data_IF_305745718057
#
_entry.id   IF_305745718057
#
_cell.length_a   1.000
_cell.length_b   1.000
_cell.length_c   1.000
_cell.angle_alpha   90.00
_cell.angle_beta   90.00
_cell.angle_gamma   90.00
#
_symmetry.space_group_name_H-M   'P 1'
#
loop_
_entity.id
_entity.type
_entity.pdbx_description
1 polymer ?
#
# COMPACT_ATOMS: atom_id res chain seq x y z
N UNK A 1 4.72 -26.71 -2.94
CA UNK A 1 4.21 -25.42 -2.78
C UNK A 1 4.49 -24.48 -3.99
N UNK A 2 3.66 -23.91 -4.14
CA UNK A 2 3.70 -22.76 -5.20
C UNK A 2 4.52 -21.64 -4.80
N UNK A 3 5.97 -21.39 -6.06
CA UNK A 3 6.86 -20.59 -5.64
C UNK A 3 6.44 -19.21 -7.03
N UNK A 4 6.26 -18.01 -6.27
CA UNK A 4 5.69 -16.98 -7.74
C UNK A 4 7.36 -16.17 -7.75
N UNK A 5 7.46 -16.08 -9.16
CA UNK A 5 8.96 -15.58 -9.70
C UNK A 5 8.31 -14.08 -9.26
N UNK A 6 10.02 -13.04 -9.17
CA UNK A 6 10.05 -11.95 -8.73
C UNK A 6 8.94 -11.51 -9.38
N UNK A 7 8.90 -11.02 -10.94
CA UNK A 7 7.83 -10.81 -11.89
C UNK A 7 6.40 -11.16 -11.42
N UNK A 8 6.28 -12.23 -11.00
CA UNK A 8 4.19 -12.41 -10.58
C UNK A 8 4.77 -11.72 -9.19
N UNK A 9 5.32 -11.50 -8.26
CA UNK A 9 5.00 -10.75 -7.03
C UNK A 9 4.61 -9.37 -7.47
N UNK A 10 5.71 -8.69 -8.39
CA UNK A 10 6.21 -7.51 -8.66
C UNK A 10 4.30 -7.18 -9.04
N UNK A 11 3.78 -7.72 -10.32
CA UNK A 11 2.48 -7.75 -10.66
C UNK A 11 1.43 -7.73 -10.09
N UNK A 12 1.36 -8.90 -9.14
CA UNK A 12 0.23 -8.74 -7.64
C UNK A 12 0.29 -7.94 -6.99
N UNK A 13 1.71 -6.98 -6.51
CA UNK A 13 1.64 -5.44 -5.80
C UNK A 13 1.54 -4.41 -6.52
N UNK A 14 1.40 -4.39 -8.12
CA UNK A 14 1.13 -3.04 -8.87
C UNK A 14 -0.63 -3.53 -8.96
N UNK A 15 -0.71 -4.68 -9.62
CA UNK A 15 -2.14 -4.75 -9.74
C UNK A 15 -2.72 -4.37 -7.89
N UNK A 16 -2.66 -4.67 -7.17
CA UNK A 16 -2.71 -4.34 -5.73
C UNK A 16 -2.80 -2.64 -5.46
N UNK A 17 -2.18 -2.02 -5.70
CA UNK A 17 -1.96 -0.58 -5.70
C UNK A 17 -3.01 0.22 -6.54
N UNK A 18 -2.91 -0.33 -8.15
CA UNK A 18 -3.57 0.77 -8.94
C UNK A 18 -5.28 0.31 -8.52
N UNK A 19 -5.56 -0.56 -7.52
CA UNK A 19 -7.22 -1.13 -7.11
C UNK A 19 -7.32 -0.51 -6.18
N UNK A 20 -6.24 0.15 -5.38
CA UNK A 20 -6.81 1.26 -4.34
C UNK A 20 -6.33 3.07 -4.44
N UNK A 21 -5.92 3.36 -5.36
CA UNK A 21 -5.57 4.44 -5.94
C UNK A 21 -6.62 4.50 -6.85
N UNK A 22 -7.13 4.25 -7.46
CA UNK A 22 -8.83 4.13 -7.76
C UNK A 22 -9.73 4.10 -7.57
N UNK A 23 -9.51 3.36 -6.02
CA UNK A 23 -10.78 3.42 -4.89
C UNK A 23 -10.62 4.98 -4.25
N UNK A 24 -9.53 5.20 -4.23
CA UNK A 24 -9.82 6.42 -3.30
C UNK A 24 -9.78 7.71 -4.50
N UNK A 25 -9.39 7.74 -5.46
CA UNK A 25 -9.84 8.65 -6.66
C UNK A 25 -11.26 8.49 -6.62
N UNK A 26 -11.98 7.79 -6.86
CA UNK A 26 -13.15 7.32 -6.69
C UNK A 26 -14.12 8.28 -5.54
N UNK A 27 -13.10 8.00 -4.46
CA UNK A 27 -13.74 8.39 -3.27
C UNK A 27 -13.72 10.31 -3.30
N UNK A 28 -12.03 10.66 -3.45
CA UNK A 28 -12.33 12.28 -3.60
C UNK A 28 -13.05 12.32 -4.57
N UNK A 29 -13.77 12.01 -5.49
CA UNK A 29 -14.65 12.44 -7.10
C UNK A 29 -15.60 12.55 -6.45
N UNK A 30 -16.40 11.28 -5.03
CA UNK A 30 -17.64 11.43 -4.62
C UNK A 30 -17.67 12.69 -3.52
N UNK A 31 -17.10 13.07 -2.98
CA UNK A 31 -16.28 14.02 -1.85
C UNK A 31 -16.74 13.36 -0.27
N UNK A 32 -16.45 11.80 -0.29
CA UNK A 32 -16.46 10.56 0.67
C UNK A 32 -15.21 10.88 1.50
N UNK A 33 -14.55 11.72 1.25
CA UNK A 33 -13.50 12.25 2.60
C UNK A 33 -13.62 13.20 3.49
N UNK A 34 -13.85 12.26 4.60
CA UNK A 34 -14.05 12.95 5.76
C UNK A 34 -13.51 13.95 6.84
N UNK A 35 -12.21 14.19 6.23
CA UNK A 35 -11.11 15.38 6.55
C UNK A 35 -11.24 16.56 5.20
N UNK A 36 -11.92 16.64 4.57
CA UNK A 36 -11.99 17.85 3.57
C UNK A 36 -12.63 18.97 4.02
N UNK A 37 -12.50 19.63 5.78
CA UNK A 37 -13.01 20.36 6.09
C UNK A 37 -11.09 21.20 6.45
N UNK A 38 -11.00 22.51 6.16
CA UNK A 38 -9.72 22.92 6.43
C UNK A 38 -8.34 22.67 7.93
N UNK A 39 -9.65 22.14 8.82
CA UNK A 39 -9.25 21.91 10.23
C UNK A 39 -9.02 20.33 9.93
N UNK A 40 -9.35 19.74 9.38
CA UNK A 40 -9.09 18.67 9.33
C UNK A 40 -8.35 17.78 8.44
N UNK A 41 -7.52 18.77 7.38
CA UNK A 41 -6.45 18.15 6.40
C UNK A 41 -5.19 18.25 7.00
N UNK A 42 -4.49 18.67 7.85
CA UNK A 42 -3.35 18.65 8.76
C UNK A 42 -3.69 17.39 10.13
N UNK A 43 -4.16 17.31 10.36
CA UNK A 43 -4.73 15.73 11.21
C UNK A 43 -4.49 14.46 10.21
N UNK A 44 -5.48 14.77 9.15
CA UNK A 44 -5.16 13.33 8.32
C UNK A 44 -3.82 13.29 7.30
N UNK A 45 -3.11 14.11 7.33
CA UNK A 45 -1.40 14.56 6.96
C UNK A 45 -0.70 13.26 8.30
N UNK A 46 -1.05 14.62 9.64
CA UNK A 46 -0.02 13.54 10.61
C UNK A 46 -0.60 12.42 10.61
N UNK A 47 -1.92 11.82 10.47
CA UNK A 47 -2.19 10.65 10.88
C UNK A 47 -1.32 9.85 10.10
N UNK A 48 -1.14 9.87 8.21
CA UNK A 48 -0.44 9.14 7.51
C UNK A 48 1.14 9.01 7.83
N UNK A 49 1.42 10.53 7.98
CA UNK A 49 2.88 10.72 8.44
C UNK A 49 2.90 9.81 9.61
N UNK A 50 2.19 9.48 10.59
CA UNK A 50 2.64 8.64 11.75
C UNK A 50 2.53 7.52 11.08
N UNK A 51 1.46 6.68 10.46
CA UNK A 51 1.53 5.30 9.68
C UNK A 51 2.42 4.83 9.07
N UNK A 52 2.61 5.63 8.06
CA UNK A 52 4.37 5.79 7.28
C UNK A 52 5.23 5.43 7.99
N UNK A 53 5.52 6.33 8.63
CA UNK A 53 6.91 5.86 9.79
C UNK A 53 6.73 4.37 10.69
N UNK A 54 5.60 4.26 10.83
CA UNK A 54 5.89 3.15 11.56
C UNK A 54 5.95 1.50 10.42
N UNK A 55 5.14 1.66 9.26
CA UNK A 55 5.49 0.77 8.57
C UNK A 55 6.86 0.93 7.99
N UNK A 56 8.01 2.00 7.48
CA UNK A 56 9.11 2.21 7.70
C UNK A 56 10.35 1.67 8.47
N UNK A 57 9.75 1.47 10.12
CA UNK A 57 10.39 0.89 11.27
C UNK A 57 10.00 -0.56 10.56
N UNK A 58 8.95 -1.07 10.60
CA UNK A 58 8.48 -2.47 10.56
C UNK A 58 9.13 -2.85 9.88
N UNK A 59 9.78 -2.43 8.56
CA UNK A 59 10.03 -3.21 6.96
C UNK A 59 11.54 -3.54 7.94
N UNK A 60 12.18 -1.77 8.08
CA UNK A 60 13.60 -2.13 8.52
C UNK A 60 14.25 -2.92 9.41
N UNK A 61 12.98 -3.55 10.44
CA UNK A 61 13.43 -4.34 11.15
C UNK A 61 13.30 -6.06 10.90
N UNK A 62 12.53 -5.77 9.47
CA UNK A 62 11.73 -7.14 8.75
C UNK A 62 10.50 -7.69 9.30
N UNK A 63 9.99 -6.98 10.31
CA UNK A 63 8.66 -7.27 10.64
C UNK A 63 7.36 -6.55 9.75
N UNK A 64 6.58 -8.16 9.36
CA UNK A 64 5.64 -7.79 8.09
C UNK A 64 4.69 -7.99 8.93
N UNK A 65 4.18 -8.16 9.91
CA UNK A 65 3.06 -8.66 10.64
C UNK A 65 2.07 -7.51 10.06
N UNK A 66 1.95 -6.67 10.05
CA UNK A 66 0.78 -5.66 9.26
C UNK A 66 0.72 -5.84 8.21
N UNK A 67 1.21 -6.30 7.22
CA UNK A 67 0.84 -6.45 5.67
C UNK A 67 0.19 -8.38 5.76
N UNK A 68 0.48 -8.47 6.58
CA UNK A 68 -0.01 -10.19 6.24
C UNK A 68 -1.41 -10.23 5.79
N UNK A 69 -2.61 -9.45 6.75
CA UNK A 69 -3.82 -9.24 6.16
C UNK A 69 -4.17 -8.32 4.89
N UNK A 70 -3.42 -7.92 4.27
CA UNK A 70 -3.50 -7.29 2.88
C UNK A 70 -3.00 -8.40 1.85
N UNK A 71 -2.06 -8.88 2.40
CA UNK A 71 -1.30 -10.55 1.79
C UNK A 71 -2.68 -11.47 1.16
N UNK A 72 -3.12 -12.25 2.52
CA UNK A 72 -3.75 -12.83 2.66
C UNK A 72 -5.26 -12.65 1.94
N UNK A 73 -5.58 -11.67 1.89
CA UNK A 73 -7.04 -11.08 1.03
C UNK A 73 -6.59 -11.28 -0.50
N UNK A 74 -5.31 -10.74 -0.81
CA UNK A 74 -4.92 -10.78 -1.88
C UNK A 74 -4.90 -12.07 -2.66
N UNK A 75 -4.08 -12.49 -1.80
CA UNK A 75 -4.13 -14.18 -2.14
C UNK A 75 -5.28 -14.90 -2.74
N UNK A 76 -6.41 -14.80 -1.65
CA UNK A 76 -7.66 -15.40 -1.39
C UNK A 76 -8.22 -14.75 -3.00
N UNK A 77 -8.65 -13.15 -2.97
CA UNK A 77 -8.75 -12.86 -4.09
C UNK A 77 -8.43 -13.62 -5.70
N UNK A 78 -6.94 -13.52 -5.20
CA UNK A 78 -6.51 -14.51 -6.91
C UNK A 78 -6.58 -15.81 -6.65
N UNK A 79 -6.85 -16.48 -6.09
CA UNK A 79 -7.03 -17.79 -5.74
C UNK A 79 -5.82 -18.66 -5.46
N UNK A 80 -4.87 -17.87 -5.14
CA UNK A 80 -3.30 -18.28 -4.94
C UNK A 80 -2.97 -18.70 -3.63
N UNK A 81 -2.38 -20.18 -3.45
CA UNK A 81 -2.14 -20.51 -2.08
C UNK A 81 -1.01 -20.20 -2.07
N UNK A 82 -0.46 -20.09 -0.25
CA UNK A 82 1.30 -20.14 -0.47
C UNK A 82 1.37 -20.28 0.99
N UNK A 83 2.62 -20.82 0.78
CA UNK A 83 2.75 -21.34 2.53
C UNK A 83 3.58 -20.31 3.21
N UNK A 84 2.78 -19.23 4.49
CA UNK A 84 3.23 -18.39 5.54
C UNK A 84 4.46 -18.31 5.83
N UNK A 85 5.00 -19.31 5.98
CA UNK A 85 6.53 -19.80 6.48
C UNK A 85 7.14 -19.27 4.67
N UNK A 86 6.80 -19.83 4.13
CA UNK A 86 7.57 -19.73 2.46
C UNK A 86 8.06 -18.42 2.79
N UNK A 87 9.23 -18.45 1.40
CA UNK A 87 9.60 -17.45 0.62
C UNK A 87 9.07 -16.31 -0.05
N UNK A 88 7.76 -17.03 -0.85
CA UNK A 88 7.33 -16.42 -1.82
C UNK A 88 6.41 -15.37 -0.96
N UNK A 89 5.82 -16.14 0.16
CA UNK A 89 4.80 -15.35 1.16
C UNK A 89 5.47 -14.49 1.86
N UNK A 90 6.86 -14.24 2.26
CA UNK A 90 7.94 -13.14 2.94
C UNK A 90 8.08 -12.25 1.78
N UNK A 91 8.66 -12.41 1.20
CA UNK A 91 8.96 -11.68 -0.31
C UNK A 91 7.58 -10.70 -0.67
N UNK A 92 6.20 -11.10 -0.95
CA UNK A 92 4.93 -11.08 -0.81
C UNK A 92 4.90 -9.37 0.11
N UNK A 93 4.47 -10.15 1.32
CA UNK A 93 4.96 -9.30 2.79
C UNK A 93 5.44 -8.08 2.88
N UNK A 94 6.72 -8.41 2.27
CA UNK A 94 7.86 -7.22 2.15
C UNK A 94 7.28 -6.29 1.50
N UNK A 95 7.13 -6.63 -0.01
CA UNK A 95 6.34 -5.81 -0.82
C UNK A 95 5.45 -5.24 -0.95
N UNK A 96 4.15 -5.81 0.11
CA UNK A 96 2.88 -5.44 0.27
C UNK A 96 3.28 -4.20 1.68
N UNK A 97 4.52 -4.36 2.22
CA UNK A 97 4.76 -3.01 3.52
C UNK A 97 5.39 -1.62 2.67
N UNK A 98 5.90 -1.79 1.01
CA UNK A 98 6.62 -0.78 -0.02
C UNK A 98 5.13 -0.03 -0.41
N UNK A 99 4.12 -0.90 -0.76
CA UNK A 99 2.99 -0.62 -1.61
C UNK A 99 2.16 0.04 -0.30
N UNK A 100 2.51 0.16 1.27
CA UNK A 100 1.69 0.37 1.86
C UNK A 100 2.22 1.97 2.35
N UNK A 101 3.48 2.00 2.40
CA UNK A 101 4.39 3.01 2.40
C UNK A 101 4.23 4.26 1.40
N UNK A 102 4.27 4.06 -0.02
CA UNK A 102 3.93 4.58 -1.14
C UNK A 102 2.36 5.24 -1.24
N UNK A 103 1.96 4.01 -0.95
CA UNK A 103 -0.06 4.66 -0.89
C UNK A 103 -0.19 5.83 0.09
N UNK A 104 0.50 5.81 1.18
CA UNK A 104 0.49 7.25 2.09
C UNK A 104 1.33 7.91 1.95
N UNK A 105 2.31 8.06 0.89
CA UNK A 105 2.85 9.02 0.46
C UNK A 105 2.08 9.78 -0.52
N UNK A 106 1.50 9.01 -1.52
CA UNK A 106 0.65 9.48 -2.13
C UNK A 106 -0.90 9.96 -1.93
N UNK A 107 -1.02 9.77 -0.95
CA UNK A 107 -2.11 10.19 -0.30
C UNK A 107 -1.94 11.49 0.81
N UNK A 108 -0.80 11.74 1.40
CA UNK A 108 -0.25 12.74 1.81
C UNK A 108 -0.14 13.69 0.64
N UNK A 109 0.41 13.76 -0.21
CA UNK A 109 0.86 14.41 -1.19
C UNK A 109 -0.77 15.12 -1.95
N UNK A 110 -1.27 13.97 -2.28
CA UNK A 110 -2.54 14.78 -2.83
C UNK A 110 -3.09 15.32 -2.05
N UNK A 111 -3.69 15.22 -0.59
CA UNK A 111 -3.71 15.88 0.31
C UNK A 111 -3.57 17.07 0.42
N UNK A 112 -2.44 17.30 0.15
CA UNK A 112 -1.82 19.07 -0.54
C UNK A 112 -1.62 19.08 -1.29
N UNK A 113 -3.01 18.73 -2.08
CA UNK A 113 -2.91 19.17 -3.43
C UNK A 113 -1.80 18.96 -4.84
N UNK A 114 -0.88 18.10 -4.14
CA UNK A 114 0.44 17.61 -4.71
C UNK A 114 0.27 16.59 -6.17
N UNK A 115 -0.16 16.16 -7.33
CA UNK A 115 -0.58 15.20 -8.13
C UNK A 115 0.96 14.55 -8.83
N UNK A 116 2.14 15.21 -8.08
CA UNK A 116 3.18 14.83 -8.92
C UNK A 116 3.81 13.21 -9.08
N UNK A 117 3.56 12.71 -8.14
CA UNK A 117 3.25 11.02 -8.03
C UNK A 117 2.50 10.28 -8.51
N UNK A 118 1.30 10.92 -9.04
CA UNK A 118 0.32 10.00 -10.04
C UNK A 118 1.01 8.86 -10.92
N UNK A 119 2.12 9.33 -11.89
CA UNK A 119 2.45 9.23 -13.05
C UNK A 119 3.27 8.05 -12.90
N UNK A 120 4.27 7.85 -11.44
CA UNK A 120 5.54 7.72 -11.39
C UNK A 120 5.40 5.79 -11.21
N UNK A 121 6.56 5.13 -11.78
CA UNK A 121 6.48 3.77 -11.62
C UNK A 121 6.56 3.19 -10.58
N UNK A 122 5.63 1.85 -10.26
CA UNK A 122 5.73 1.51 -8.76
C UNK A 122 6.38 -0.51 -8.88
N UNK A 123 7.29 -0.12 -7.68
CA UNK A 123 7.59 0.62 -6.44
C UNK A 123 8.39 1.61 -6.85
N UNK A 124 8.37 2.78 -6.37
CA UNK A 124 9.61 3.79 -5.97
C UNK A 124 10.60 3.26 -5.83
N UNK A 125 11.75 3.77 -6.55
CA UNK A 125 13.19 3.09 -6.87
C UNK A 125 13.91 3.78 -5.55
#
# INVERSE_FOLDING_TARGET
MAELTDTQVKALLRSYLKKILEEDERDRALGRKSWTDEEGLDDHVDAMAYLQHGCRMELAIGNYSRATGAVDRLLAEKQIELDRDGLSYKKLCRGMMQVMINDLEIDIRRTRHDSSLDDLPFPLE
#
